data_IF_060908750019
#
_entry.id   IF_060908750019
#
_cell.length_a   1.000
_cell.length_b   1.000
_cell.length_c   1.000
_cell.angle_alpha   90.00
_cell.angle_beta   90.00
_cell.angle_gamma   90.00
#
_symmetry.space_group_name_H-M   'P 1'
#
loop_
_entity.id
_entity.type
_entity.pdbx_description
1 polymer ?
#
# COMPACT_ATOMS: atom_id res chain seq x y z
N UNK A 1 29.58 -2.78 -21.40
CA UNK A 1 29.32 -1.55 -21.46
C UNK A 1 29.86 -1.08 -20.05
N UNK A 2 29.90 0.07 -20.05
CA UNK A 2 30.41 0.98 -18.84
C UNK A 2 29.10 1.38 -18.19
N UNK A 3 29.02 0.80 -16.58
CA UNK A 3 27.34 0.76 -15.73
C UNK A 3 27.47 2.19 -15.86
N UNK A 4 26.52 2.71 -16.20
CA UNK A 4 26.06 4.31 -15.90
C UNK A 4 26.06 4.58 -14.48
N UNK A 5 25.94 5.95 -13.88
CA UNK A 5 26.03 6.71 -12.93
C UNK A 5 25.37 6.48 -11.88
N UNK A 6 23.93 5.95 -12.45
CA UNK A 6 22.94 5.69 -11.96
C UNK A 6 23.05 4.09 -11.38
N UNK A 7 23.34 3.06 -11.82
CA UNK A 7 23.56 1.96 -11.83
C UNK A 7 24.84 1.80 -10.83
N UNK A 8 25.83 2.46 -10.73
CA UNK A 8 26.86 2.19 -10.25
C UNK A 8 27.16 2.86 -8.54
N UNK A 9 26.17 4.39 -8.11
CA UNK A 9 25.94 5.17 -7.57
C UNK A 9 24.97 5.80 -7.43
N UNK A 10 23.64 5.73 -7.23
CA UNK A 10 22.33 6.10 -7.24
C UNK A 10 22.19 7.21 -6.74
N UNK A 11 23.21 7.25 -4.96
CA UNK A 11 22.82 8.51 -4.35
C UNK A 11 23.68 9.71 -5.04
N UNK A 12 25.13 9.52 -5.72
CA UNK A 12 25.44 10.34 -6.52
C UNK A 12 24.36 10.45 -7.35
N UNK A 13 24.09 9.73 -8.45
CA UNK A 13 23.55 10.21 -9.47
C UNK A 13 21.92 11.23 -9.18
N UNK A 14 21.89 10.83 -7.73
CA UNK A 14 20.14 11.71 -7.44
C UNK A 14 21.14 13.04 -6.94
N UNK A 15 22.01 13.53 -6.42
CA UNK A 15 22.49 14.68 -5.82
C UNK A 15 23.02 15.58 -7.42
N UNK A 16 23.59 14.65 -8.40
CA UNK A 16 23.79 15.26 -9.46
C UNK A 16 22.94 15.50 -10.30
N UNK A 17 21.87 14.99 -10.38
CA UNK A 17 20.96 15.25 -11.10
C UNK A 17 20.09 16.40 -10.42
N UNK A 18 19.46 16.63 -9.57
CA UNK A 18 18.98 17.49 -8.67
C UNK A 18 20.09 18.83 -8.77
N UNK A 19 21.23 18.68 -8.30
CA UNK A 19 21.90 20.22 -8.72
C UNK A 19 21.83 20.40 -10.22
N UNK A 20 22.26 19.48 -11.69
CA UNK A 20 21.65 20.03 -12.74
C UNK A 20 20.39 20.63 -13.16
N UNK A 21 19.25 20.03 -12.61
CA UNK A 21 17.93 20.76 -11.94
C UNK A 21 17.89 22.18 -11.94
N UNK A 22 18.28 22.17 -10.36
CA UNK A 22 18.40 23.85 -9.93
C UNK A 22 19.03 24.88 -10.73
N UNK A 23 20.11 24.21 -11.52
CA UNK A 23 21.15 25.17 -12.19
C UNK A 23 20.53 25.11 -13.22
N UNK A 24 19.29 24.75 -14.06
CA UNK A 24 18.67 24.81 -15.50
C UNK A 24 19.90 24.18 -16.56
N UNK A 25 20.47 23.54 -16.06
CA UNK A 25 21.81 22.89 -16.92
C UNK A 25 20.82 21.55 -17.42
N UNK A 26 20.05 21.57 -18.46
CA UNK A 26 19.21 20.31 -18.87
C UNK A 26 19.98 19.49 -19.82
N UNK A 27 20.54 20.48 -20.66
CA UNK A 27 21.45 19.27 -21.84
C UNK A 27 22.50 18.12 -21.03
N UNK A 28 22.70 18.38 -19.54
CA UNK A 28 23.64 17.71 -19.37
C UNK A 28 22.79 16.52 -18.36
N UNK A 29 21.65 16.15 -18.55
CA UNK A 29 20.52 15.58 -17.61
C UNK A 29 20.38 13.78 -18.38
N UNK A 30 20.67 13.40 -17.41
CA UNK A 30 20.29 11.65 -17.81
C UNK A 30 18.66 11.68 -18.15
N UNK A 31 18.25 11.62 -18.99
CA UNK A 31 16.92 12.34 -18.75
C UNK A 31 15.89 10.91 -19.04
N UNK A 32 16.62 9.70 -19.25
CA UNK A 32 16.17 8.16 -19.22
C UNK A 32 15.98 7.85 -18.53
N UNK A 33 16.72 7.44 -17.66
CA UNK A 33 16.88 7.47 -15.96
C UNK A 33 16.24 8.02 -15.29
N UNK A 34 16.58 10.13 -15.15
CA UNK A 34 15.33 10.75 -14.60
C UNK A 34 13.38 10.10 -14.80
N UNK A 35 13.44 10.18 -15.97
CA UNK A 35 11.80 9.82 -16.55
C UNK A 35 11.53 8.91 -15.65
N UNK A 36 12.51 7.30 -16.13
CA UNK A 36 12.20 6.29 -15.42
C UNK A 36 11.73 5.76 -13.65
N UNK A 37 12.95 7.07 -13.27
CA UNK A 37 12.55 7.44 -12.10
C UNK A 37 11.18 7.91 -11.28
N UNK A 38 10.70 8.76 -11.98
CA UNK A 38 9.28 9.57 -11.56
C UNK A 38 8.16 8.75 -12.16
N UNK A 39 8.25 7.76 -12.90
CA UNK A 39 7.67 6.35 -13.06
C UNK A 39 7.43 5.63 -12.32
N UNK A 40 8.70 5.56 -11.52
CA UNK A 40 8.61 4.55 -10.89
C UNK A 40 7.92 4.65 -9.67
N UNK A 41 8.43 6.05 -8.96
CA UNK A 41 8.24 7.11 -8.01
C UNK A 41 6.30 6.94 -7.62
N UNK A 42 5.37 6.84 -9.13
CA UNK A 42 4.15 7.23 -9.04
C UNK A 42 3.62 5.34 -9.09
N UNK A 43 4.22 4.69 -9.38
CA UNK A 43 4.23 3.19 -9.41
C UNK A 43 3.86 2.53 -7.94
N UNK A 44 5.37 2.75 -7.44
CA UNK A 44 5.66 2.65 -5.95
C UNK A 44 4.10 2.83 -5.10
N UNK A 45 3.87 4.38 -4.78
CA UNK A 45 3.10 5.13 -4.14
C UNK A 45 1.41 3.99 -4.39
N UNK A 46 1.09 3.70 -5.61
CA UNK A 46 -0.18 2.91 -5.70
C UNK A 46 0.27 2.02 -4.98
N UNK A 47 1.25 0.94 -5.43
CA UNK A 47 1.97 -0.85 -4.67
C UNK A 47 1.63 -0.48 -3.24
N UNK A 48 2.47 0.71 -2.61
CA UNK A 48 2.23 0.86 -0.77
C UNK A 48 0.78 1.09 -0.62
N UNK A 49 -0.18 2.30 -1.80
CA UNK A 49 -1.34 2.10 -1.00
C UNK A 49 -2.37 0.48 -1.31
N UNK A 50 -2.17 0.02 -1.82
CA UNK A 50 -2.99 -1.44 -1.91
C UNK A 50 -2.10 -2.43 -1.33
N UNK A 51 -0.65 -2.12 -0.88
CA UNK A 51 -0.27 -2.95 0.32
C UNK A 51 -1.34 -3.11 1.67
N UNK A 52 -0.96 -1.59 2.09
CA UNK A 52 -1.60 -1.09 2.95
C UNK A 52 -3.34 -1.71 3.03
N UNK A 53 -3.67 -1.85 1.97
CA UNK A 53 -5.26 -1.79 1.58
C UNK A 53 -5.09 -3.48 2.37
N UNK A 54 -4.49 -4.19 2.04
CA UNK A 54 -4.22 -5.64 1.74
C UNK A 54 -3.91 -6.25 3.22
N UNK A 55 -3.27 -5.26 3.75
CA UNK A 55 -3.28 -5.24 5.22
C UNK A 55 -3.90 -5.37 6.15
N UNK A 56 -4.73 -4.22 6.06
CA UNK A 56 -6.13 -4.24 6.94
C UNK A 56 -6.87 -4.95 6.55
N UNK A 57 -7.44 -4.99 5.42
CA UNK A 57 -8.39 -6.57 4.74
C UNK A 57 -7.77 -7.72 5.61
N UNK A 58 -6.76 -7.87 5.27
CA UNK A 58 -6.39 -9.22 6.02
C UNK A 58 -6.26 -9.05 7.78
N UNK A 59 -6.31 -8.19 8.40
CA UNK A 59 -6.73 -7.83 10.10
C UNK A 59 -7.93 -7.79 10.14
N UNK A 60 -9.25 -7.40 9.29
CA UNK A 60 -10.74 -7.42 9.61
C UNK A 60 -11.30 -8.30 9.41
N UNK A 61 -10.51 -9.70 8.24
CA UNK A 61 -10.91 -10.87 8.32
C UNK A 61 -10.28 -11.51 9.51
N UNK A 62 -9.15 -11.46 10.07
CA UNK A 62 -8.88 -11.98 11.45
C UNK A 62 -10.09 -12.07 12.34
N UNK A 63 -10.30 -10.52 12.69
CA UNK A 63 -11.28 -9.92 13.59
C UNK A 63 -12.72 -10.68 13.15
N UNK A 64 -12.91 -10.94 12.09
CA UNK A 64 -13.96 -11.68 11.56
C UNK A 64 -14.20 -13.12 11.80
N UNK A 65 -12.77 -14.23 11.55
CA UNK A 65 -13.16 -15.45 11.76
C UNK A 65 -12.62 -15.64 13.24
N UNK A 66 -11.87 -14.87 14.41
CA UNK A 66 -11.50 -15.37 15.26
C UNK A 66 -11.70 -14.25 16.14
N UNK A 67 -12.96 -13.61 16.51
CA UNK A 67 -13.32 -12.70 17.69
C UNK A 67 -12.63 -12.38 19.00
N UNK A 68 -12.08 -14.13 19.27
CA UNK A 68 -11.53 -14.12 20.68
C UNK A 68 -10.26 -14.13 20.95
N UNK A 69 -9.47 -13.97 19.68
CA UNK A 69 -7.80 -14.06 19.46
C UNK A 69 -7.63 -12.75 19.33
N UNK A 70 -8.35 -11.43 19.46
CA UNK A 70 -8.12 -10.36 19.20
C UNK A 70 -7.57 -9.43 20.48
N UNK A 71 -6.02 -9.40 19.57
CA UNK A 71 -4.86 -8.62 20.66
C UNK A 71 -4.87 -7.54 20.23
N UNK A 72 -4.41 -6.37 21.15
CA UNK A 72 -3.86 -4.96 21.24
C UNK A 72 -3.11 -4.80 19.99
N UNK A 73 -2.31 -5.85 19.65
CA UNK A 73 -1.22 -5.92 18.11
C UNK A 73 -1.93 -6.04 17.21
N UNK A 74 -3.00 -6.39 17.05
CA UNK A 74 -3.83 -6.53 15.96
C UNK A 74 -4.65 -5.09 15.09
N UNK A 75 -4.66 -4.44 16.57
CA UNK A 75 -5.97 -2.93 17.03
C UNK A 75 -4.53 -2.59 16.17
N UNK A 76 -3.31 -2.36 16.84
CA UNK A 76 -2.18 -1.54 16.43
C UNK A 76 -1.71 -1.60 14.74
N UNK A 77 -2.05 -2.24 14.56
CA UNK A 77 -1.59 -3.12 12.67
C UNK A 77 -2.65 -2.67 12.47
N UNK A 78 -4.08 -2.44 12.92
CA UNK A 78 -5.04 -1.95 11.78
C UNK A 78 -4.65 -0.41 11.95
N UNK A 79 -4.83 0.25 13.03
CA UNK A 79 -4.32 1.44 12.50
C UNK A 79 -3.13 2.08 12.26
N UNK A 80 -2.08 1.69 12.27
CA UNK A 80 -0.90 2.25 11.61
C UNK A 80 -1.04 1.87 9.75
N UNK A 81 -1.45 0.87 9.58
CA UNK A 81 -2.19 0.84 8.12
C UNK A 81 -3.13 1.68 7.62
N UNK A 82 -4.17 2.17 8.46
CA UNK A 82 -5.38 2.79 8.05
C UNK A 82 -4.84 4.11 8.42
N UNK A 83 -3.90 4.76 9.64
CA UNK A 83 -3.00 6.10 8.68
C UNK A 83 -2.24 6.17 8.00
N UNK A 84 -1.14 5.27 7.62
CA UNK A 84 -0.53 5.03 6.39
C UNK A 84 -1.32 5.63 5.09
N UNK A 85 -2.44 5.10 4.86
CA UNK A 85 -3.74 5.54 4.04
C UNK A 85 -3.82 6.95 3.82
N UNK A 86 -4.39 7.38 5.29
CA UNK A 86 -4.67 8.63 5.32
C UNK A 86 -3.83 9.61 5.00
N UNK A 87 -2.36 9.68 5.80
CA UNK A 87 -1.22 10.40 5.17
C UNK A 87 -1.18 10.76 3.68
N UNK A 88 -1.11 9.54 3.25
CA UNK A 88 -0.68 8.78 1.49
C UNK A 88 -1.65 9.48 0.77
N UNK A 89 -2.80 9.76 1.48
CA UNK A 89 -4.00 10.49 0.52
C UNK A 89 -4.08 11.72 0.75
N UNK A 90 -4.01 12.37 2.27
CA UNK A 90 -3.77 13.46 2.27
C UNK A 90 -2.54 14.67 1.54
N UNK A 91 -1.52 13.88 1.80
CA UNK A 91 -0.31 14.39 0.73
C UNK A 91 -0.49 14.40 -0.54
N UNK A 92 -1.58 13.53 -1.49
CA UNK A 92 -1.49 12.88 -3.00
C UNK A 92 -3.42 12.45 -3.13
N UNK A 93 -4.26 13.63 -2.79
CA UNK A 93 -5.66 13.15 -3.18
C UNK A 93 -5.97 12.57 -4.32
N UNK A 94 -5.16 12.67 -5.39
CA UNK A 94 -4.99 11.71 -6.41
C UNK A 94 -5.14 10.68 -6.32
N UNK A 95 -4.08 10.13 -5.62
CA UNK A 95 -3.91 8.42 -5.30
C UNK A 95 -5.14 7.85 -4.62
N UNK A 96 -6.75 8.51 -4.36
CA UNK A 96 -7.54 7.81 -3.75
C UNK A 96 -8.45 7.34 -5.62
N UNK A 97 -8.03 7.77 -6.62
CA UNK A 97 -8.62 7.58 -8.03
C UNK A 97 -7.65 5.56 -8.28
N UNK A 98 -7.04 5.24 -7.11
CA UNK A 98 -6.60 3.85 -7.43
C UNK A 98 -7.07 2.86 -6.21
N UNK A 99 -7.59 3.50 -5.68
CA UNK A 99 -8.92 2.70 -4.55
C UNK A 99 -10.41 2.49 -5.08
N UNK A 100 -10.57 1.75 -6.54
CA UNK A 100 -11.64 1.33 -6.96
C UNK A 100 -11.75 0.23 -6.05
N UNK A 101 -13.23 -0.13 -6.28
CA UNK A 101 -13.79 -1.61 -6.09
C UNK A 101 -13.35 -2.39 -7.03
N UNK A 102 -12.43 -2.61 -7.62
CA UNK A 102 -11.75 -3.61 -8.73
C UNK A 102 -10.77 -3.64 -8.04
N UNK A 103 -9.63 -2.50 -7.25
CA UNK A 103 -8.78 -2.58 -6.82
C UNK A 103 -9.01 -3.20 -4.95
N UNK A 104 -9.80 -2.95 -3.96
CA UNK A 104 -10.76 -3.26 -3.41
C UNK A 104 -10.79 -5.13 -3.66
N UNK A 105 -11.19 -5.60 -4.37
CA UNK A 105 -11.24 -7.28 -5.16
C UNK A 105 -9.92 -7.43 -4.90
N UNK A 106 -8.84 -6.97 -5.78
CA UNK A 106 -7.51 -7.57 -6.02
C UNK A 106 -7.14 -7.60 -4.71
N UNK A 107 -6.88 -6.27 -3.21
CA UNK A 107 -6.32 -6.66 -2.41
C UNK A 107 -7.27 -7.72 -1.63
N UNK A 108 -7.90 -7.96 -1.59
CA UNK A 108 -9.45 -8.79 -0.61
C UNK A 108 -8.83 -10.23 -0.76
N UNK A 109 -8.73 -10.67 -2.07
CA UNK A 109 -7.75 -11.75 -2.45
C UNK A 109 -6.91 -12.55 -1.77
N UNK A 110 -5.79 -11.31 -1.93
CA UNK A 110 -4.88 -11.64 -1.28
C UNK A 110 -4.73 -11.64 0.16
N UNK A 111 -5.44 -10.76 1.09
CA UNK A 111 -5.73 -10.75 2.02
C UNK A 111 -6.35 -12.00 2.58
N UNK A 112 -7.66 -12.61 1.65
CA UNK A 112 -8.12 -13.77 1.87
C UNK A 112 -7.18 -14.80 2.19
N UNK A 113 -6.12 -15.07 1.21
CA UNK A 113 -4.52 -15.85 0.98
C UNK A 113 -4.29 -16.00 2.48
N UNK A 114 -4.04 -14.56 2.77
CA UNK A 114 -3.14 -14.35 4.27
C UNK A 114 -3.89 -14.79 5.58
N UNK A 115 -4.90 -14.52 5.22
CA UNK A 115 -5.65 -14.66 6.69
C UNK A 115 -5.79 -16.38 6.38
N UNK A 116 -6.10 -16.80 5.89
CA UNK A 116 -5.82 -18.91 5.65
C UNK A 116 -4.48 -19.11 5.99
N UNK A 117 -3.58 -18.42 5.64
CA UNK A 117 -2.09 -19.02 6.01
C UNK A 117 -1.93 -18.87 7.27
N UNK A 118 -2.49 -17.71 7.86
CA UNK A 118 -2.09 -16.63 9.27
C UNK A 118 -2.99 -18.41 10.50
N UNK A 119 -3.96 -18.03 9.85
CA UNK A 119 -4.83 -18.62 10.93
C UNK A 119 -5.03 -20.16 10.95
N UNK A 120 -4.48 -20.59 9.36
CA UNK A 120 -4.43 -22.13 9.95
C UNK A 120 -6.27 -22.47 9.31
N UNK A 121 -6.79 -21.72 8.83
CA UNK A 121 -8.49 -21.62 8.71
C UNK A 121 -8.21 -21.97 7.13
N UNK A 122 -9.20 -23.38 6.62
CA UNK A 122 -9.19 -23.60 5.09
C UNK A 122 -10.15 -21.84 4.26
N UNK A 123 -9.11 -21.64 3.56
CA UNK A 123 -9.35 -20.68 2.88
C UNK A 123 -11.16 -19.96 2.14
N UNK A 124 -11.65 -21.66 2.09
CA UNK A 124 -13.35 -21.54 1.50
C UNK A 124 -14.09 -20.79 3.10
N UNK A 125 -13.47 -20.88 4.07
CA UNK A 125 -14.05 -20.57 5.10
C UNK A 125 -14.77 -19.06 5.17
N UNK A 126 -13.70 -18.71 4.61
CA UNK A 126 -13.50 -17.28 4.22
C UNK A 126 -14.67 -17.04 3.11
N UNK A 127 -15.27 -15.21 3.16
CA UNK A 127 -16.14 -14.81 2.18
C UNK A 127 -15.48 -15.19 0.38
N UNK A 128 -16.61 -15.66 -0.27
CA UNK A 128 -15.50 -15.35 -1.38
C UNK A 128 -15.22 -14.32 -2.21
N UNK A 129 -16.23 -13.06 -1.95
CA UNK A 129 -16.56 -11.97 -1.76
C UNK A 129 -16.09 -10.56 -0.89
N UNK A 130 -15.78 -9.99 -1.27
CA UNK A 130 -15.35 -8.85 0.33
C UNK A 130 -16.29 -8.51 0.62
N UNK A 131 -16.62 -8.76 2.50
CA UNK A 131 -17.84 -8.42 2.89
C UNK A 131 -17.77 -6.75 3.47
N UNK A 132 -16.42 -6.41 2.87
CA UNK A 132 -16.36 -4.68 3.37
C UNK A 132 -16.54 -3.60 2.96
N UNK A 133 -16.77 -2.84 2.75
CA UNK A 133 -16.91 -1.69 1.56
C UNK A 133 -15.41 -0.62 2.29
N UNK A 134 -15.16 -0.02 0.89
CA UNK A 134 -13.55 0.74 0.76
C UNK A 134 -13.81 2.02 2.48
N UNK A 135 -14.86 2.36 2.68
CA UNK A 135 -15.46 2.96 3.64
C UNK A 135 -15.26 2.19 5.06
N UNK A 136 -15.60 0.93 5.40
CA UNK A 136 -15.55 0.62 6.94
C UNK A 136 -14.20 -0.37 6.68
N UNK A 137 -13.28 -0.41 5.58
CA UNK A 137 -12.00 -0.50 5.52
C UNK A 137 -11.36 0.75 6.04
N UNK A 138 -11.63 1.40 5.61
CA UNK A 138 -10.37 2.96 5.90
C UNK A 138 -11.21 3.80 6.98
N UNK A 139 -12.22 3.06 7.92
CA UNK A 139 -12.74 3.79 9.08
C UNK A 139 -11.83 3.53 10.25
N UNK A 140 -11.51 4.30 11.01
CA UNK A 140 -10.30 4.01 12.37
C UNK A 140 -11.38 3.28 13.25
N UNK A 141 -12.60 3.20 13.61
CA UNK A 141 -13.51 2.84 14.15
C UNK A 141 -14.31 1.64 14.15
N UNK A 142 -14.01 1.20 13.07
CA UNK A 142 -14.82 0.17 12.38
C UNK A 142 -13.69 -1.46 12.84
N UNK A 143 -15.01 -2.02 13.82
CA UNK A 143 -14.18 -3.51 13.34
C UNK A 143 -15.45 -4.61 13.50
N UNK A 144 -15.56 -5.71 12.79
CA UNK A 144 -16.08 -6.24 12.38
C UNK A 144 -16.88 -6.91 13.59
N UNK A 145 -17.86 -7.89 13.70
CA UNK A 145 -18.65 -8.21 15.08
C UNK A 145 -18.82 -7.45 16.24
N UNK A 146 -18.20 -6.85 16.10
CA UNK A 146 -18.61 -5.62 17.71
C UNK A 146 -20.06 -5.10 17.76
N UNK A 147 -20.81 -5.86 18.11
CA UNK A 147 -22.13 -5.42 18.95
C UNK A 147 -21.67 -4.10 19.41
N UNK A 148 -22.11 -3.00 19.80
CA UNK A 148 -21.64 -1.49 20.32
C UNK A 148 -23.38 -2.05 21.20
#
# INVERSE_FOLDING_TARGET
MEKNLYEKDYYLWLEKTINLLENNQFSDLDLENLIDEIKSMSINQQKALKSNLTVILWHLLKYLQEPEKQTRSWALTLFEHRERIEEDLENSPSLKSFLTEEDLKKCYNKARKKAAIETGINLEKFPKNCPFTLAEALDFEFIPNQNI
#
